data_IF_410329904929
#
_entry.id   IF_410329904929
#
_cell.length_a   1.000
_cell.length_b   1.000
_cell.length_c   1.000
_cell.angle_alpha   90.00
_cell.angle_beta   90.00
_cell.angle_gamma   90.00
#
_symmetry.space_group_name_H-M   'P 1'
#
loop_
_entity.id
_entity.type
_entity.pdbx_description
1 polymer ?
#
# COMPACT_ATOMS: atom_id res chain seq x y z
N UNK A 1 21.31 -31.35 2.42
CA UNK A 1 22.35 -31.47 1.75
C UNK A 1 23.19 -30.17 2.26
N UNK A 2 24.81 -30.82 2.35
CA UNK A 2 25.53 -29.65 3.62
C UNK A 2 26.02 -28.61 2.74
N UNK A 3 26.01 -27.45 3.27
CA UNK A 3 26.69 -26.14 2.31
C UNK A 3 27.84 -26.61 2.68
N UNK A 4 28.30 -25.92 1.21
CA UNK A 4 30.19 -25.98 1.21
C UNK A 4 30.18 -24.15 1.25
N UNK A 5 30.86 -24.10 2.37
CA UNK A 5 31.93 -22.71 2.28
C UNK A 5 33.07 -23.42 1.92
N UNK A 6 33.73 -22.12 0.93
CA UNK A 6 35.10 -22.36 -0.19
C UNK A 6 35.60 -21.17 0.94
N UNK A 7 36.51 -21.29 1.40
CA UNK A 7 37.71 -20.40 2.30
C UNK A 7 38.62 -19.77 1.00
N UNK A 8 38.47 -18.43 1.17
CA UNK A 8 39.88 -17.71 0.36
C UNK A 8 41.00 -16.75 1.52
N UNK A 9 41.58 -17.73 1.70
CA UNK A 9 42.63 -16.81 2.81
C UNK A 9 43.43 -15.70 2.09
N UNK A 10 42.72 -14.40 2.48
CA UNK A 10 43.64 -12.93 1.87
C UNK A 10 43.33 -11.89 2.96
N UNK A 11 44.18 -11.11 3.81
CA UNK A 11 44.55 -10.38 5.07
C UNK A 11 43.66 -9.16 4.35
N UNK A 12 42.04 -8.87 4.54
CA UNK A 12 41.45 -7.67 5.04
C UNK A 12 40.23 -8.07 5.64
N UNK A 13 39.31 -7.60 6.63
CA UNK A 13 38.58 -7.88 6.95
C UNK A 13 37.20 -8.15 6.34
N UNK A 14 37.06 -8.90 5.74
CA UNK A 14 35.53 -9.22 4.85
C UNK A 14 34.55 -10.13 5.78
N UNK A 15 34.15 -9.13 6.20
CA UNK A 15 32.58 -9.82 6.90
C UNK A 15 31.90 -10.81 6.10
N UNK A 16 31.58 -12.18 6.17
CA UNK A 16 31.28 -12.35 5.50
C UNK A 16 29.79 -11.90 5.21
N UNK A 17 29.00 -11.63 4.42
CA UNK A 17 27.87 -11.37 3.46
C UNK A 17 27.31 -12.51 3.76
N UNK A 18 26.84 -12.81 4.47
CA UNK A 18 26.06 -14.24 4.70
C UNK A 18 25.14 -13.20 3.99
N UNK A 19 24.31 -13.49 2.12
CA UNK A 19 23.39 -14.02 1.78
C UNK A 19 22.21 -14.77 2.75
N UNK A 20 21.71 -14.49 3.45
CA UNK A 20 20.62 -14.85 3.67
C UNK A 20 19.79 -15.41 3.25
N UNK A 21 19.25 -16.33 2.68
CA UNK A 21 18.25 -16.78 1.77
C UNK A 21 16.87 -16.36 2.37
N UNK A 22 16.46 -14.62 2.23
CA UNK A 22 15.42 -14.12 2.50
C UNK A 22 13.98 -15.05 2.33
N UNK A 23 13.47 -16.43 3.15
CA UNK A 23 12.31 -16.22 2.71
C UNK A 23 11.52 -15.78 2.68
N UNK A 24 10.59 -15.58 1.53
CA UNK A 24 9.11 -14.77 1.34
C UNK A 24 8.66 -14.79 2.86
N UNK A 25 8.29 -13.52 3.08
CA UNK A 25 7.98 -13.46 4.46
C UNK A 25 6.36 -13.79 4.50
N UNK A 26 5.90 -14.81 6.07
CA UNK A 26 4.66 -15.24 5.63
C UNK A 26 4.04 -13.85 5.72
N UNK A 27 2.38 -14.18 5.55
CA UNK A 27 1.50 -13.10 5.35
C UNK A 27 1.03 -12.93 6.80
N UNK A 28 1.95 -11.53 7.40
CA UNK A 28 2.38 -12.22 9.20
C UNK A 28 2.95 -10.58 9.31
N UNK A 29 2.04 -9.62 10.63
CA UNK A 29 2.04 -8.44 10.49
C UNK A 29 3.66 -8.47 11.85
N UNK A 30 3.65 -9.27 12.32
CA UNK A 30 4.81 -9.36 13.31
C UNK A 30 6.20 -9.63 13.22
N UNK A 31 6.12 -10.18 11.07
CA UNK A 31 7.62 -10.08 10.56
C UNK A 31 7.90 -8.96 9.73
N UNK A 32 7.08 -8.07 9.53
CA UNK A 32 7.11 -6.67 8.89
C UNK A 32 7.93 -6.20 9.63
N UNK A 33 8.75 -5.24 9.17
CA UNK A 33 9.31 -3.98 9.89
C UNK A 33 8.58 -2.67 9.37
N UNK A 34 7.93 -2.33 11.08
CA UNK A 34 6.89 -1.12 10.66
C UNK A 34 7.26 -0.02 10.25
N UNK A 35 6.91 0.40 9.09
CA UNK A 35 6.77 1.63 8.71
C UNK A 35 7.06 2.78 9.29
N UNK A 36 8.17 3.84 8.86
CA UNK A 36 8.12 5.17 9.30
C UNK A 36 7.74 6.07 8.06
N UNK A 37 6.85 7.05 9.14
CA UNK A 37 6.53 8.22 8.35
C UNK A 37 6.17 9.63 8.97
N UNK A 38 7.09 10.61 8.27
CA UNK A 38 7.36 11.56 9.01
C UNK A 38 6.27 12.36 9.37
N UNK A 39 6.00 12.54 10.80
CA UNK A 39 4.62 13.28 11.14
C UNK A 39 3.91 12.62 11.64
N UNK A 40 3.76 11.17 11.27
CA UNK A 40 2.46 10.27 10.99
C UNK A 40 2.82 9.35 12.45
N UNK A 41 1.64 8.65 13.22
CA UNK A 41 2.10 7.61 13.63
C UNK A 41 1.05 6.58 14.09
N UNK A 42 2.07 4.82 13.17
CA UNK A 42 1.14 3.95 13.06
C UNK A 42 0.54 3.50 14.39
N UNK A 43 -1.09 3.13 14.27
CA UNK A 43 -1.50 2.58 15.37
C UNK A 43 -1.67 1.27 15.27
N UNK A 44 -2.07 0.74 14.30
CA UNK A 44 -1.83 -0.61 13.62
C UNK A 44 -1.47 -1.39 12.55
N UNK A 45 -0.69 -2.48 12.63
CA UNK A 45 -0.91 -3.52 11.24
C UNK A 45 -1.46 -4.13 11.68
N UNK A 46 -2.18 -4.72 10.57
CA UNK A 46 -2.51 -6.34 10.83
C UNK A 46 -2.62 -6.99 9.43
N UNK A 47 -2.45 -8.08 9.33
CA UNK A 47 -1.99 -8.75 7.78
C UNK A 47 -3.11 -9.95 7.93
N UNK A 48 -3.40 -10.37 6.57
CA UNK A 48 -4.48 -11.38 6.15
C UNK A 48 -3.95 -11.59 4.65
N UNK A 49 -3.98 -13.16 4.89
CA UNK A 49 -3.90 -14.25 3.82
C UNK A 49 -5.13 -13.82 2.60
N UNK A 50 -5.19 -13.44 1.99
CA UNK A 50 -6.79 -13.89 0.73
C UNK A 50 -6.55 -14.82 0.01
N UNK A 51 -7.18 -15.92 0.22
CA UNK A 51 -7.15 -16.43 -1.44
C UNK A 51 -8.42 -17.50 -0.99
N UNK A 52 -9.24 -18.33 -1.88
CA UNK A 52 -9.74 -17.11 -3.32
C UNK A 52 -10.49 -16.10 -3.12
N UNK A 53 -9.97 -15.04 -3.78
CA UNK A 53 -10.52 -13.94 -4.10
C UNK A 53 -10.56 -13.41 -5.53
N UNK A 54 -12.18 -12.57 -5.39
CA UNK A 54 -12.57 -12.45 -6.90
C UNK A 54 -13.57 -11.37 -7.11
N UNK A 55 -13.41 -10.30 -7.89
CA UNK A 55 -13.97 -8.80 -7.82
C UNK A 55 -14.12 -8.68 -9.08
N UNK A 56 -14.57 -7.74 -9.69
CA UNK A 56 -15.01 -7.10 -10.78
C UNK A 56 -14.19 -5.38 -11.06
N UNK A 57 -13.54 -5.20 -11.65
CA UNK A 57 -13.48 -3.83 -11.46
C UNK A 57 -14.29 -3.31 -13.02
N UNK A 58 -14.43 -1.94 -12.59
CA UNK A 58 -14.80 -0.94 -13.52
C UNK A 58 -13.51 -0.37 -14.45
N UNK A 59 -13.78 0.44 -15.13
CA UNK A 59 -12.85 0.90 -15.64
C UNK A 59 -11.96 2.01 -14.75
N UNK A 60 -10.58 2.24 -14.85
CA UNK A 60 -10.33 2.66 -13.75
C UNK A 60 -8.95 3.49 -14.76
N UNK A 61 -8.84 4.15 -15.08
CA UNK A 61 -7.48 5.28 -16.15
C UNK A 61 -7.89 4.18 -17.55
N UNK A 62 -6.19 3.86 -17.56
CA UNK A 62 -5.82 3.03 -18.56
C UNK A 62 -6.56 1.68 -18.31
N UNK A 63 -6.71 1.15 -17.06
CA UNK A 63 -7.05 -0.50 -16.96
C UNK A 63 -8.47 -0.34 -17.41
N UNK A 64 -9.07 -1.46 -18.71
CA UNK A 64 -10.04 -1.93 -18.94
C UNK A 64 -10.59 -2.39 -17.93
N UNK A 65 -12.31 -2.96 -17.57
CA UNK A 65 -13.16 -3.20 -17.38
C UNK A 65 -13.15 -4.42 -17.20
N UNK A 66 -13.18 -5.34 -16.30
CA UNK A 66 -12.56 -6.82 -16.19
C UNK A 66 -13.00 -7.63 -14.75
N UNK A 67 -13.08 -8.73 -15.13
CA UNK A 67 -13.42 -10.06 -13.96
C UNK A 67 -12.07 -10.45 -13.29
N UNK A 68 -11.76 -10.29 -12.03
CA UNK A 68 -10.34 -10.88 -11.75
C UNK A 68 -11.09 -11.91 -10.98
N UNK A 69 -10.91 -13.47 -10.85
CA UNK A 69 -10.88 -14.02 -10.25
C UNK A 69 -9.46 -15.27 -9.57
N UNK A 70 -9.60 -15.83 -8.72
CA UNK A 70 -8.54 -16.81 -8.05
C UNK A 70 -7.47 -15.85 -7.63
N UNK A 71 -7.57 -14.81 -7.48
CA UNK A 71 -6.09 -13.67 -6.79
C UNK A 71 -6.05 -14.32 -5.22
N UNK A 72 -4.44 -14.59 -5.39
CA UNK A 72 -4.00 -15.31 -4.09
C UNK A 72 -3.16 -13.85 -3.62
N UNK A 73 -3.24 -13.15 -2.18
CA UNK A 73 -2.19 -12.18 -2.02
C UNK A 73 -2.21 -12.26 -0.56
N UNK A 74 -1.05 -11.32 -0.08
CA UNK A 74 -1.13 -11.34 1.47
C UNK A 74 -2.00 -9.44 1.42
N UNK A 75 -2.55 -9.00 2.02
CA UNK A 75 -3.15 -7.58 2.63
C UNK A 75 -2.50 -7.37 4.03
N UNK A 76 -2.07 -6.13 3.77
CA UNK A 76 -1.13 -5.22 4.79
C UNK A 76 -2.57 -4.41 4.90
N UNK A 77 -2.81 -3.75 6.32
CA UNK A 77 -3.65 -3.20 6.47
C UNK A 77 -2.98 -2.37 7.71
N UNK A 78 -2.42 -1.12 7.09
CA UNK A 78 -1.82 -0.20 8.46
C UNK A 78 -2.76 0.89 8.27
N UNK A 79 -3.06 1.36 10.21
CA UNK A 79 -4.30 2.70 10.50
C UNK A 79 -2.68 3.41 10.87
N UNK A 80 -3.35 4.76 10.66
CA UNK A 80 -2.43 5.84 11.37
C UNK A 80 -2.99 6.93 11.41
N UNK A 81 -2.80 7.90 12.36
CA UNK A 81 -2.86 9.32 12.03
C UNK A 81 -1.97 10.33 12.39
N UNK A 82 -2.17 11.34 12.01
CA UNK A 82 -0.90 12.50 12.45
C UNK A 82 -1.37 13.73 13.63
N UNK A 83 -0.53 13.59 14.43
CA UNK A 83 -0.98 14.03 15.65
C UNK A 83 -1.21 15.72 15.66
N UNK A 84 -2.31 15.54 16.10
CA UNK A 84 -3.27 16.93 15.78
C UNK A 84 -4.04 16.95 14.81
N UNK A 85 -4.17 16.61 13.80
CA UNK A 85 -5.00 16.60 12.88
C UNK A 85 -6.52 16.13 13.15
N UNK A 86 -6.34 14.61 14.13
CA UNK A 86 -7.80 14.15 14.43
C UNK A 86 -8.59 13.42 13.60
N UNK A 87 -7.65 12.75 12.48
CA UNK A 87 -7.83 11.65 11.19
C UNK A 87 -7.23 10.29 11.96
N UNK A 88 -8.19 9.31 11.05
CA UNK A 88 -7.75 7.82 11.31
C UNK A 88 -7.53 7.71 9.85
N UNK A 89 -6.40 7.28 9.09
CA UNK A 89 -6.10 6.86 7.50
C UNK A 89 -6.11 5.58 7.81
N UNK A 90 -6.37 5.26 6.92
CA UNK A 90 -6.24 3.16 6.04
C UNK A 90 -5.07 3.70 4.88
N UNK A 91 -4.40 2.59 4.79
CA UNK A 91 -3.72 2.25 3.78
C UNK A 91 -3.62 0.37 3.89
N UNK A 92 -4.67 -0.22 2.28
CA UNK A 92 -4.14 -1.53 2.29
C UNK A 92 -3.02 -2.05 1.15
N UNK A 93 -2.24 -2.48 1.25
CA UNK A 93 -0.97 -3.00 0.91
C UNK A 93 -1.24 -4.58 0.09
N UNK A 94 -1.44 -4.40 -0.96
CA UNK A 94 -1.96 -6.55 -1.49
C UNK A 94 -0.51 -6.41 -2.15
N UNK A 95 0.04 -7.66 -2.10
CA UNK A 95 1.26 -8.66 -1.98
C UNK A 95 0.71 -9.87 -2.40
N UNK A 96 0.85 -9.86 -3.76
CA UNK A 96 0.79 -10.87 -4.39
C UNK A 96 1.58 -12.12 -4.53
N UNK A 97 1.91 -13.54 -4.54
CA UNK A 97 2.85 -14.49 -4.45
C UNK A 97 3.83 -14.26 -5.48
N UNK A 98 3.30 -14.10 -6.55
CA UNK A 98 4.01 -14.31 -7.84
C UNK A 98 4.64 -12.38 -8.09
N UNK A 99 5.14 -12.09 -7.83
CA UNK A 99 5.76 -10.32 -7.55
C UNK A 99 6.37 -10.24 -8.68
N UNK A 100 6.53 -9.16 -9.68
CA UNK A 100 7.12 -8.96 -10.87
C UNK A 100 8.08 -7.70 -10.19
N UNK A 101 8.57 -7.02 -9.44
CA UNK A 101 9.82 -6.56 -8.64
C UNK A 101 8.97 -4.95 -9.03
N UNK A 102 7.54 -4.85 -9.29
CA UNK A 102 7.29 -3.47 -9.32
C UNK A 102 5.85 -2.78 -8.34
N UNK A 103 5.63 -2.10 -7.93
CA UNK A 103 5.01 -0.98 -7.20
C UNK A 103 3.91 -0.11 -7.87
N UNK A 104 2.74 -0.90 -7.64
CA UNK A 104 2.01 0.69 -7.72
C UNK A 104 1.03 0.96 -6.92
N UNK A 105 0.99 2.14 -6.70
CA UNK A 105 -0.04 3.54 -5.96
C UNK A 105 -1.15 3.35 -6.68
N UNK A 106 -1.93 3.43 -5.98
CA UNK A 106 -3.49 3.64 -6.56
C UNK A 106 -4.33 5.12 -6.50
N UNK A 107 -4.74 6.12 -7.04
CA UNK A 107 -5.93 6.81 -6.76
C UNK A 107 -7.61 6.66 -7.02
N UNK A 108 -7.96 7.68 -6.30
CA UNK A 108 -9.84 7.64 -6.68
C UNK A 108 -10.07 8.51 -7.78
N UNK A 109 -11.53 9.01 -7.31
CA UNK A 109 -12.26 9.78 -8.05
C UNK A 109 -13.52 10.19 -7.24
N UNK A 110 -14.33 10.92 -7.86
CA UNK A 110 -14.94 12.54 -6.97
C UNK A 110 -14.38 12.59 -5.72
N UNK A 111 -14.66 12.54 -4.52
CA UNK A 111 -14.15 12.96 -3.41
C UNK A 111 -13.92 11.77 -2.25
N UNK A 112 -13.03 11.13 -3.27
CA UNK A 112 -12.86 10.14 -2.45
C UNK A 112 -10.97 9.30 -3.26
N UNK A 113 -10.03 9.28 -1.98
CA UNK A 113 -8.46 9.37 -2.43
C UNK A 113 -8.06 7.70 -2.86
N UNK A 114 -9.07 6.79 -3.15
CA UNK A 114 -8.60 5.46 -3.20
C UNK A 114 -9.89 4.45 -3.61
N UNK A 115 -9.88 3.61 -4.56
CA UNK A 115 -10.78 2.69 -5.14
C UNK A 115 -10.05 1.30 -4.39
N UNK A 116 -9.93 0.87 -2.88
CA UNK A 116 -9.06 -0.57 -2.98
C UNK A 116 -9.38 -1.66 -3.98
N UNK A 117 -10.66 -2.47 -4.21
CA UNK A 117 -10.66 -3.72 -4.72
C UNK A 117 -10.64 -3.26 -5.77
N UNK A 118 -10.85 -2.12 -6.16
CA UNK A 118 -11.46 -1.84 -7.84
C UNK A 118 -10.05 -1.52 -8.61
N UNK A 119 -8.83 -1.12 -7.54
CA UNK A 119 -7.62 -0.64 -8.15
C UNK A 119 -7.19 -1.29 -8.14
N UNK A 120 -6.63 -1.78 -6.56
CA UNK A 120 -5.83 -3.00 -6.15
C UNK A 120 -5.72 -4.07 -7.35
N UNK A 121 -6.60 -5.11 -7.35
CA UNK A 121 -6.84 -6.44 -7.72
C UNK A 121 -6.52 -6.29 -9.30
N UNK A 122 -6.79 -5.25 -10.57
CA UNK A 122 -6.26 -5.12 -11.54
C UNK A 122 -4.75 -5.33 -11.73
N UNK A 123 -3.83 -4.30 -10.56
CA UNK A 123 -2.69 -4.04 -10.38
C UNK A 123 -1.99 -5.88 -9.66
N UNK A 124 -2.14 -6.06 -8.54
CA UNK A 124 -1.96 -7.46 -8.10
C UNK A 124 -2.24 -8.81 -9.32
N UNK A 125 -3.03 -8.96 -10.26
CA UNK A 125 -3.55 -9.41 -11.24
C UNK A 125 -2.46 -9.81 -12.12
N UNK A 126 -1.28 -8.40 -12.39
CA UNK A 126 -0.75 -8.17 -13.25
C UNK A 126 0.92 -8.59 -12.33
N UNK A 127 0.60 -8.53 -11.03
CA UNK A 127 1.89 -9.00 -10.71
C UNK A 127 2.62 -7.92 -9.60
N UNK A 128 2.12 -6.88 -9.58
CA UNK A 128 2.25 -5.52 -9.18
C UNK A 128 2.34 -5.77 -7.55
N UNK A 129 3.54 -5.36 -6.52
CA UNK A 129 2.49 -4.79 -4.99
C UNK A 129 1.73 -3.96 -5.30
N UNK A 130 0.33 -3.36 -4.70
CA UNK A 130 -0.02 -2.21 -4.93
C UNK A 130 -0.81 -2.14 -3.50
N UNK A 131 -0.67 -0.23 -3.40
CA UNK A 131 -1.18 0.08 -2.45
C UNK A 131 -2.65 1.06 -2.38
N UNK A 132 -3.40 1.22 -1.79
CA UNK A 132 -4.50 2.42 -1.85
C UNK A 132 -4.71 2.78 -0.67
N UNK A 133 -5.25 4.02 -0.18
CA UNK A 133 -5.65 4.58 1.32
C UNK A 133 -7.21 5.57 0.60
N UNK A 134 -7.97 5.04 1.97
CA UNK A 134 -9.36 5.80 1.61
C UNK A 134 -8.83 7.76 2.35
N UNK A 135 -7.75 7.92 2.73
CA UNK A 135 -7.38 9.59 3.15
C UNK A 135 -7.99 9.59 4.11
N UNK A 136 -8.31 9.08 5.34
CA UNK A 136 -9.14 9.50 6.27
C UNK A 136 -9.98 9.66 6.40
N UNK A 137 -11.42 9.45 5.27
CA UNK A 137 -12.46 9.68 5.23
C UNK A 137 -13.29 8.82 4.45
N UNK A 138 -14.53 8.14 3.93
CA UNK A 138 -15.58 7.62 3.19
C UNK A 138 -16.48 8.12 2.34
N UNK A 139 -16.81 7.64 1.05
CA UNK A 139 -17.77 8.09 1.04
C UNK A 139 -19.06 8.36 1.03
N UNK A 140 -19.87 9.59 1.39
CA UNK A 140 -21.30 9.93 1.40
C UNK A 140 -22.17 9.16 0.35
N UNK A 141 -23.10 8.29 0.68
CA UNK A 141 -23.95 8.26 -0.31
C UNK A 141 -24.32 8.84 -1.21
N UNK A 142 -24.50 10.35 -1.07
CA UNK A 142 -24.52 11.49 -2.08
C UNK A 142 -23.61 11.93 -2.90
N UNK A 143 -22.04 11.21 -2.71
CA UNK A 143 -20.96 12.09 -3.55
C UNK A 143 -20.66 13.35 -3.23
N UNK A 144 -21.07 13.70 -1.98
CA UNK A 144 -20.52 14.94 -1.54
C UNK A 144 -19.68 14.75 -0.05
N UNK A 145 -18.68 15.65 -0.17
CA UNK A 145 -17.62 15.81 0.89
C UNK A 145 -18.04 16.49 2.22
N UNK A 146 -19.31 16.97 2.52
CA UNK A 146 -19.51 17.85 3.68
C UNK A 146 -19.22 16.83 4.77
N UNK A 147 -19.70 15.62 5.04
CA UNK A 147 -19.64 14.51 6.24
C UNK A 147 -18.54 14.86 6.88
N UNK A 148 -17.20 15.00 6.16
CA UNK A 148 -16.04 14.81 6.34
C UNK A 148 -15.19 15.96 6.28
N UNK A 149 -15.14 16.71 5.26
CA UNK A 149 -14.36 18.12 4.63
C UNK A 149 -14.93 19.42 5.51
N UNK A 150 -15.93 18.94 6.26
CA UNK A 150 -16.59 20.14 7.43
C UNK A 150 -16.71 19.79 8.76
N UNK A 151 -16.32 20.50 9.29
CA UNK A 151 -16.04 20.42 10.91
C UNK A 151 -17.32 20.28 11.43
N UNK A 152 -17.82 21.55 11.08
CA UNK A 152 -19.72 21.96 10.91
C UNK A 152 -20.10 23.13 9.52
N UNK A 153 -21.57 23.67 9.56
CA UNK A 153 -21.68 24.42 8.37
C UNK A 153 -20.44 25.53 8.52
N UNK A 154 -20.28 25.49 7.35
CA UNK A 154 -19.45 26.60 7.33
C UNK A 154 -18.04 27.19 7.47
N UNK A 155 -17.60 25.63 8.18
CA UNK A 155 -16.03 25.50 8.94
C UNK A 155 -15.61 24.32 8.13
N UNK A 156 -14.45 24.63 7.68
CA UNK A 156 -13.52 23.55 6.84
C UNK A 156 -12.95 22.69 7.71
N UNK A 157 -13.12 21.36 7.11
CA UNK A 157 -12.00 20.44 7.87
C UNK A 157 -10.49 20.68 6.99
N UNK A 158 -9.84 21.29 7.48
CA UNK A 158 -8.41 21.72 6.50
C UNK A 158 -7.86 20.41 6.93
N UNK A 159 -7.77 19.95 7.95
CA UNK A 159 -6.71 18.53 7.89
C UNK A 159 -7.25 17.27 6.65
N UNK A 160 -8.10 17.12 6.58
CA UNK A 160 -8.61 16.23 5.89
C UNK A 160 -8.79 16.40 4.33
N UNK A 161 -8.67 17.57 4.55
CA UNK A 161 -8.51 18.11 2.67
C UNK A 161 -7.21 17.96 2.33
N UNK A 162 -6.07 18.11 3.56
CA UNK A 162 -5.06 18.09 3.16
C UNK A 162 -4.29 16.69 3.00
N UNK A 163 -4.76 15.92 3.78
CA UNK A 163 -4.54 14.33 3.92
C UNK A 163 -5.67 14.23 2.17
N UNK A 164 -6.74 14.49 1.83
CA UNK A 164 -7.22 13.89 0.35
C UNK A 164 -6.44 14.84 -0.48
N UNK A 165 -6.34 15.82 -0.93
CA UNK A 165 -4.97 16.61 -1.66
C UNK A 165 -3.57 15.97 -1.71
N UNK A 166 -3.48 15.14 -0.77
CA UNK A 166 -2.01 14.60 -1.05
C UNK A 166 -1.23 14.14 0.48
N UNK A 167 -1.35 14.67 1.53
CA UNK A 167 -0.72 13.63 2.35
C UNK A 167 -1.21 12.54 2.67
N UNK A 168 -2.25 12.30 2.19
CA UNK A 168 -2.35 10.63 2.52
C UNK A 168 -1.92 9.90 1.65
N UNK A 169 -1.79 10.24 0.07
CA UNK A 169 -1.31 9.71 -1.11
C UNK A 169 -0.02 9.43 -1.22
N UNK A 170 1.16 11.01 -0.51
CA UNK A 170 2.26 10.29 -0.40
C UNK A 170 2.55 8.87 0.75
N UNK A 171 1.85 8.95 2.09
CA UNK A 171 2.02 8.61 3.18
C UNK A 171 1.83 7.06 2.86
N UNK A 172 0.84 6.42 2.14
CA UNK A 172 0.62 5.59 1.50
C UNK A 172 1.63 4.90 0.43
N UNK A 173 2.18 5.81 -0.58
CA UNK A 173 3.35 5.55 -1.10
C UNK A 173 4.30 4.74 -0.46
N UNK A 174 4.68 5.79 0.69
CA UNK A 174 6.06 5.61 1.77
C UNK A 174 5.94 4.07 2.08
N UNK A 175 4.72 4.14 3.08
CA UNK A 175 4.04 2.92 4.01
C UNK A 175 4.25 1.72 2.68
N UNK A 176 2.82 1.47 1.65
CA UNK A 176 3.88 0.63 0.87
C UNK A 176 5.04 0.13 0.35
N UNK A 177 6.11 0.87 -0.08
CA UNK A 177 6.92 1.08 -0.79
C UNK A 177 7.74 -0.10 1.03
N UNK A 178 7.41 0.63 1.84
CA UNK A 178 8.74 -0.04 2.97
C UNK A 178 7.98 -1.24 3.39
N UNK A 179 6.24 -1.85 3.31
CA UNK A 179 6.27 -3.07 3.20
C UNK A 179 6.26 -4.08 2.75
N UNK A 180 6.50 -3.27 1.04
CA UNK A 180 6.67 -3.97 0.16
C UNK A 180 8.34 -4.50 0.23
N UNK A 181 9.19 -4.00 0.62
CA UNK A 181 10.78 -4.12 0.62
C UNK A 181 10.61 -5.05 1.98
N UNK A 182 9.89 -4.40 2.83
CA UNK A 182 9.98 -5.56 3.81
C UNK A 182 9.65 -7.12 3.62
N UNK A 183 8.58 -7.33 3.02
CA UNK A 183 8.11 -8.43 2.92
C UNK A 183 8.67 -9.16 1.62
N UNK A 184 9.44 -8.47 0.57
CA UNK A 184 9.62 -9.53 -0.54
C UNK A 184 11.36 -9.86 0.06
N UNK A 185 11.79 -8.96 0.97
CA UNK A 185 13.05 -8.38 1.08
C UNK A 185 14.25 -7.89 -0.05
N UNK A 186 13.47 -7.25 -1.37
CA UNK A 186 14.09 -6.28 -1.77
C UNK A 186 13.06 -5.14 -2.48
N UNK A 187 13.66 -4.02 -2.53
CA UNK A 187 13.11 -2.99 -2.66
C UNK A 187 12.38 -3.06 -4.46
N UNK A 188 11.34 -2.27 -4.55
CA UNK A 188 10.77 -2.43 -5.95
C UNK A 188 11.51 -1.21 -7.11
N UNK A 189 11.76 -2.44 -7.86
CA UNK A 189 12.68 -1.95 -9.12
C UNK A 189 12.27 -0.34 -9.79
N UNK A 190 10.70 -1.15 -9.92
CA UNK A 190 9.99 0.22 -10.74
C UNK A 190 8.99 1.07 -9.82
N UNK A 191 8.65 1.80 -9.71
CA UNK A 191 7.12 2.54 -8.98
C UNK A 191 6.36 3.21 -10.27
N UNK A 192 4.84 2.82 -9.96
CA UNK A 192 3.87 3.33 -10.65
C UNK A 192 3.25 3.89 -9.99
N UNK A 193 2.11 4.48 -11.08
CA UNK A 193 0.58 5.22 -10.18
C UNK A 193 0.14 5.37 -11.48
N UNK A 194 -1.29 4.74 -10.50
CA UNK A 194 -2.71 4.50 -11.72
C UNK A 194 -3.71 5.20 -11.01
N UNK A 195 -4.59 6.15 -11.74
CA UNK A 195 -5.50 7.15 -10.91
C UNK A 195 -6.46 7.63 -12.22
N UNK A 196 -7.46 8.14 -12.23
CA UNK A 196 -8.19 8.54 -13.22
C UNK A 196 -9.12 9.46 -12.35
N UNK A 197 -9.39 10.78 -13.32
CA UNK A 197 -10.37 12.13 -12.79
C UNK A 197 -9.34 12.37 -10.90
N UNK A 198 -10.01 12.50 -10.23
CA UNK A 198 -9.41 12.61 -8.77
C UNK A 198 -8.04 11.64 -8.51
N UNK A 199 -8.41 10.87 -9.07
CA UNK A 199 -6.60 10.15 -8.92
C UNK A 199 -5.79 10.33 -10.07
N UNK A 200 -6.03 11.22 -10.35
CA UNK A 200 -4.99 11.50 -11.77
C UNK A 200 -4.26 13.17 -11.55
N UNK A 201 -5.29 13.74 -10.93
CA UNK A 201 -4.84 14.93 -10.45
C UNK A 201 -3.94 15.36 -9.17
#
# INVERSE_FOLDING_TARGET
>A
MPSLCTSFTSILAVVPLCYANRRLTRCSATQLEHPVVFGAQITSVTATHVHPYSTSSTQNGAVPAANYTNLNFCNIKVTYTHPGYNDIIHVNVWLPSEWNGRFQGTGGGGWITGHTDQSLAPAIAQGYAAASTDGGHTESGDGMPETWALLSPGNVNHNLLQDFASVALNDMTVIGKAITTSYYGSAPTFSYWNGCSTGGR
#
